data_IF_586374013387
#
_entry.id   IF_586374013387
#
_cell.length_a   1.000
_cell.length_b   1.000
_cell.length_c   1.000
_cell.angle_alpha   90.00
_cell.angle_beta   90.00
_cell.angle_gamma   90.00
#
_symmetry.space_group_name_H-M   'P 1'
#
loop_
_entity.id
_entity.type
_entity.pdbx_description
1 polymer ?
#
# COMPACT_ATOMS: atom_id res chain seq x y z
N UNK A 1 3.74 -22.86 1.05
CA UNK A 1 4.71 -22.32 -0.07
C UNK A 1 4.41 -20.67 -0.36
N UNK A 2 3.78 -20.41 -0.96
CA UNK A 2 3.62 -19.32 -1.17
C UNK A 2 3.95 -18.22 -0.51
N UNK A 3 3.46 -18.53 0.46
CA UNK A 3 3.08 -17.90 1.92
C UNK A 3 4.32 -17.42 2.16
N UNK A 4 5.39 -17.92 2.15
CA UNK A 4 6.81 -16.92 2.49
C UNK A 4 7.24 -16.04 1.69
N UNK A 5 7.19 -16.26 0.19
CA UNK A 5 7.39 -15.52 -0.69
C UNK A 5 7.05 -14.04 -0.82
N UNK A 6 5.47 -14.18 -0.63
CA UNK A 6 4.62 -12.95 -0.67
C UNK A 6 5.25 -12.00 0.64
N UNK A 7 5.35 -12.33 1.65
CA UNK A 7 6.06 -11.59 2.99
C UNK A 7 7.39 -10.98 2.40
N UNK A 8 8.08 -11.78 2.20
CA UNK A 8 9.64 -11.12 1.61
C UNK A 8 9.01 -10.06 0.80
N UNK A 9 8.49 -10.25 -0.28
CA UNK A 9 7.98 -9.47 -1.80
C UNK A 9 7.48 -8.00 -0.89
N UNK A 10 6.66 -8.48 -0.25
CA UNK A 10 6.30 -7.13 0.48
C UNK A 10 6.75 -6.11 1.34
N UNK A 11 8.01 -7.03 2.42
CA UNK A 11 8.85 -6.53 3.35
C UNK A 11 9.84 -5.70 2.08
N UNK A 12 10.61 -5.96 1.09
CA UNK A 12 10.32 -5.43 -0.09
C UNK A 12 10.01 -4.15 -0.76
N UNK A 13 8.60 -3.94 -0.57
CA UNK A 13 7.62 -3.15 -1.23
C UNK A 13 7.88 -2.09 -0.04
N UNK A 14 7.56 -2.29 1.05
CA UNK A 14 7.59 -1.52 2.48
C UNK A 14 9.29 -0.97 2.24
N UNK A 15 10.03 -1.45 1.92
CA UNK A 15 11.55 -0.92 2.16
C UNK A 15 11.92 -0.34 0.93
N UNK A 16 11.21 0.06 0.33
CA UNK A 16 11.50 0.56 -1.35
C UNK A 16 11.24 2.05 -0.96
N UNK A 17 10.85 2.77 0.31
CA UNK A 17 10.78 4.48 0.02
C UNK A 17 12.06 4.77 1.17
N UNK A 18 13.08 3.70 1.69
CA UNK A 18 14.14 4.03 2.13
C UNK A 18 15.21 4.17 2.10
N UNK A 19 15.83 4.58 0.89
CA UNK A 19 16.66 5.86 0.42
C UNK A 19 15.97 6.93 0.29
N UNK A 20 14.41 7.30 0.10
CA UNK A 20 14.23 8.72 0.24
C UNK A 20 14.38 9.13 1.16
N UNK A 21 13.62 8.11 2.56
CA UNK A 21 13.54 9.11 4.06
C UNK A 21 15.12 8.49 4.43
N UNK A 22 16.02 8.22 4.26
CA UNK A 22 17.58 8.35 4.30
C UNK A 22 18.02 9.59 3.75
N UNK A 23 17.90 9.80 2.47
CA UNK A 23 17.90 11.24 2.18
C UNK A 23 17.11 12.54 2.65
N UNK A 24 16.06 12.09 3.05
CA UNK A 24 15.03 13.18 3.67
C UNK A 24 15.93 13.58 5.28
N UNK A 25 16.06 12.50 5.56
CA UNK A 25 17.04 12.46 7.18
C UNK A 25 18.42 12.87 6.85
N UNK A 26 19.21 12.89 6.05
CA UNK A 26 20.70 13.65 5.84
C UNK A 26 20.36 15.00 5.30
N UNK A 27 19.12 15.44 4.99
CA UNK A 27 19.34 16.95 4.35
C UNK A 27 18.45 17.58 5.10
N UNK A 28 17.78 17.20 6.28
CA UNK A 28 17.14 17.48 7.18
C UNK A 28 15.72 18.56 7.03
N UNK A 29 15.29 18.20 5.68
CA UNK A 29 13.95 18.54 5.28
C UNK A 29 13.22 17.74 4.01
N UNK A 30 12.03 17.85 4.39
CA UNK A 30 11.12 16.87 2.99
C UNK A 30 11.12 17.68 1.63
N UNK A 31 11.80 18.56 1.16
CA UNK A 31 11.55 18.90 0.25
C UNK A 31 10.62 18.86 -0.96
N UNK A 32 10.41 18.36 -1.57
CA UNK A 32 8.92 18.07 -2.78
C UNK A 32 8.35 16.98 -2.38
N UNK A 33 8.65 15.96 -1.33
CA UNK A 33 8.39 15.09 -1.00
C UNK A 33 6.89 14.77 -0.26
N UNK A 34 5.55 14.39 -0.28
CA UNK A 34 4.49 13.86 0.46
C UNK A 34 4.18 12.89 1.16
N UNK A 35 3.53 13.28 2.53
CA UNK A 35 3.31 12.02 3.30
C UNK A 35 1.90 11.53 2.92
N UNK A 36 1.40 11.43 1.88
CA UNK A 36 0.08 11.24 1.42
C UNK A 36 -0.02 9.93 1.49
N UNK A 37 0.93 9.17 0.60
CA UNK A 37 1.07 7.41 0.14
C UNK A 37 1.53 6.39 1.34
N UNK A 38 2.47 7.36 2.50
CA UNK A 38 2.68 6.38 3.67
C UNK A 38 1.02 6.59 4.64
N UNK A 39 0.61 7.88 4.98
CA UNK A 39 -0.67 7.79 5.53
C UNK A 39 -1.88 7.07 4.57
N UNK A 40 -1.63 6.77 3.18
CA UNK A 40 -3.06 5.66 2.86
C UNK A 40 -2.68 4.35 2.96
N UNK A 41 -1.14 4.25 2.89
CA UNK A 41 -0.53 2.82 3.65
C UNK A 41 -1.21 2.54 4.49
N UNK A 42 -0.58 3.55 5.57
CA UNK A 42 -0.73 2.86 6.75
C UNK A 42 -2.63 2.37 7.24
N UNK A 43 -3.38 2.89 6.63
CA UNK A 43 -4.71 2.53 7.26
C UNK A 43 -4.91 1.10 6.12
N UNK A 44 -4.09 0.97 5.62
CA UNK A 44 -4.25 -0.24 4.94
C UNK A 44 -4.15 -1.75 5.49
N UNK A 45 -2.59 -1.07 6.16
CA UNK A 45 -1.92 -1.79 7.22
C UNK A 45 -2.53 -1.96 8.35
N UNK A 46 -3.24 -1.16 8.92
CA UNK A 46 -4.09 -1.27 10.45
C UNK A 46 -5.20 -1.91 10.00
N UNK A 47 -5.74 -2.09 9.06
CA UNK A 47 -6.86 -2.32 8.68
C UNK A 47 -6.82 -4.12 8.07
N UNK A 48 -5.74 -4.52 7.53
CA UNK A 48 -5.07 -5.35 6.75
C UNK A 48 -4.91 -6.09 8.04
N UNK A 49 -3.95 -6.24 9.42
CA UNK A 49 -3.74 -6.00 10.69
C UNK A 49 -5.32 -6.71 11.52
N UNK A 50 -6.39 -5.66 11.30
CA UNK A 50 -7.23 -5.76 12.59
C UNK A 50 -8.08 -6.92 11.46
N UNK A 51 -8.50 -7.23 10.22
CA UNK A 51 -8.76 -8.45 9.37
C UNK A 51 -8.06 -9.58 9.85
N UNK A 52 -6.53 -9.60 9.65
CA UNK A 52 -6.02 -10.80 10.10
C UNK A 52 -6.44 -11.61 10.72
N UNK A 53 -6.60 -11.01 11.98
CA UNK A 53 -6.82 -10.96 13.95
C UNK A 53 -8.08 -11.75 13.98
N UNK A 54 -9.17 -11.32 13.41
CA UNK A 54 -10.46 -11.69 13.26
C UNK A 54 -10.91 -13.12 12.24
N UNK A 55 -9.69 -13.03 11.37
CA UNK A 55 -10.35 -14.39 10.50
C UNK A 55 -9.44 -15.39 10.94
N UNK A 56 -9.92 -17.05 10.83
CA UNK A 56 -9.51 -17.93 10.83
C UNK A 56 -7.86 -17.96 9.93
N UNK A 57 -6.62 -18.37 10.60
CA UNK A 57 -5.72 -18.65 9.55
C UNK A 57 -5.21 -17.61 8.96
N UNK A 58 -5.34 -16.52 9.89
CA UNK A 58 -4.63 -14.96 9.52
C UNK A 58 -3.65 -14.57 9.89
N UNK A 59 -2.64 -15.57 10.31
CA UNK A 59 -1.27 -15.43 11.35
C UNK A 59 -0.64 -14.49 10.10
N UNK A 60 -0.40 -14.68 9.18
CA UNK A 60 0.48 -14.38 8.01
C UNK A 60 -0.14 -13.05 7.57
N UNK A 61 -1.44 -12.73 7.05
CA UNK A 61 -1.54 -11.09 6.99
C UNK A 61 -1.26 -10.56 8.47
N UNK A 62 -1.43 -10.77 9.61
CA UNK A 62 -0.89 -10.11 10.97
C UNK A 62 0.52 -9.64 10.66
N UNK A 63 1.31 -10.70 10.51
CA UNK A 63 3.13 -10.20 10.71
C UNK A 63 3.03 -9.16 9.57
N UNK A 64 2.51 -9.54 8.40
CA UNK A 64 2.95 -8.87 7.16
C UNK A 64 2.81 -7.01 7.51
N UNK A 65 0.92 -7.11 7.72
CA UNK A 65 0.80 -5.79 8.39
C UNK A 65 1.38 -5.31 10.09
N UNK A 66 1.83 -5.78 10.52
CA UNK A 66 2.61 -5.39 11.63
C UNK A 66 4.07 -4.81 11.17
N UNK A 67 4.78 -5.58 10.59
CA UNK A 67 5.96 -5.15 9.78
C UNK A 67 5.55 -3.73 8.75
N UNK A 68 4.76 -3.52 7.52
CA UNK A 68 3.91 -2.32 7.60
C UNK A 68 3.93 -1.25 8.21
N UNK A 69 3.48 -1.83 9.46
CA UNK A 69 2.98 -0.39 10.15
C UNK A 69 4.21 0.18 10.87
N UNK A 70 5.27 -0.92 11.07
CA UNK A 70 6.19 -0.72 11.79
C UNK A 70 7.30 0.32 10.70
N UNK A 71 7.31 0.04 9.21
CA UNK A 71 7.71 0.61 8.66
C UNK A 71 7.16 2.19 8.10
N UNK A 72 5.94 2.38 8.02
CA UNK A 72 5.01 3.62 7.73
C UNK A 72 5.34 4.10 9.11
N UNK A 73 5.12 3.47 10.07
CA UNK A 73 4.94 4.80 11.48
C UNK A 73 6.40 5.35 11.26
N UNK A 74 7.35 4.85 10.98
CA UNK A 74 8.97 5.35 11.21
C UNK A 74 8.67 6.49 9.96
N UNK A 75 8.66 6.05 9.08
CA UNK A 75 8.57 6.95 7.72
C UNK A 75 7.47 8.01 8.23
N UNK A 76 6.26 8.13 8.45
CA UNK A 76 5.57 9.18 9.02
C UNK A 76 6.21 10.03 10.21
N UNK A 77 6.90 9.41 11.00
CA UNK A 77 7.47 10.07 12.10
C UNK A 77 8.86 10.68 11.40
N UNK A 78 9.49 10.54 11.05
CA UNK A 78 11.15 11.08 10.00
C UNK A 78 10.32 12.26 9.19
N UNK A 79 9.14 12.14 8.39
CA UNK A 79 8.67 13.03 7.83
C UNK A 79 8.37 14.56 8.66
N UNK A 80 7.43 13.86 9.51
CA UNK A 80 6.96 14.73 10.76
C UNK A 80 7.83 15.72 11.28
N UNK A 81 8.51 14.93 11.59
CA UNK A 81 10.47 16.04 12.01
C UNK A 81 10.75 16.76 11.31
N UNK A 82 11.04 16.51 10.16
CA UNK A 82 12.32 17.22 9.20
C UNK A 82 11.25 17.85 8.03
N UNK A 83 9.35 17.94 8.01
CA UNK A 83 8.22 19.34 7.42
C UNK A 83 8.10 19.88 7.99
N UNK A 84 8.20 21.41 6.59
CA UNK A 84 7.73 22.50 7.06
C UNK A 84 6.79 22.51 8.05
N UNK A 85 6.51 23.64 8.96
CA UNK A 85 5.28 23.59 9.49
C UNK A 85 3.91 23.68 9.17
N UNK A 86 3.80 24.06 8.04
CA UNK A 86 2.25 23.39 7.04
C UNK A 86 2.36 22.42 6.89
N UNK A 87 3.67 21.92 6.21
CA UNK A 87 2.87 20.44 5.42
C UNK A 87 3.39 19.50 7.04
N UNK A 88 3.76 19.25 7.95
CA UNK A 88 3.89 18.74 9.35
C UNK A 88 2.31 19.05 9.79
N UNK A 89 1.89 20.36 9.66
CA UNK A 89 0.42 20.08 10.68
C UNK A 89 -0.60 19.42 9.67
N UNK A 90 -0.23 19.72 8.36
CA UNK A 90 -0.77 18.78 7.28
C UNK A 90 -0.71 17.17 7.64
N UNK A 91 0.19 16.64 7.71
CA UNK A 91 0.21 15.70 7.87
C UNK A 91 -0.05 14.99 9.12
N UNK A 92 0.19 15.60 10.46
CA UNK A 92 -0.35 15.32 11.34
C UNK A 92 -2.11 15.27 11.34
N UNK A 93 -2.81 15.92 10.99
CA UNK A 93 -3.85 15.97 10.51
C UNK A 93 -4.50 14.40 9.88
N UNK A 94 -3.55 14.32 8.76
CA UNK A 94 -4.18 13.21 8.17
C UNK A 94 -4.04 11.62 8.73
N UNK A 95 -2.92 11.95 9.35
CA UNK A 95 -2.58 10.71 10.35
C UNK A 95 -3.88 10.47 11.46
N UNK A 96 -4.24 11.96 12.38
CA UNK A 96 -5.36 11.40 13.09
C UNK A 96 -6.38 11.19 12.29
N UNK A 97 -6.74 11.44 11.26
CA UNK A 97 -8.14 11.54 10.88
C UNK A 97 -7.72 10.00 10.19
N UNK A 98 -6.53 9.34 9.68
CA UNK A 98 -6.54 7.94 9.59
C UNK A 98 -6.79 6.96 10.47
N UNK A 99 -6.25 7.16 11.85
CA UNK A 99 -6.29 6.32 13.31
C UNK A 99 -7.91 7.08 13.88
N UNK A 100 -8.88 7.56 13.14
CA UNK A 100 -9.90 8.04 13.59
C UNK A 100 -10.77 7.18 13.05
N UNK A 101 -10.51 7.07 11.38
CA UNK A 101 -11.50 6.18 10.74
C UNK A 101 -11.23 4.66 10.77
N UNK A 102 -10.08 4.39 11.64
CA UNK A 102 -9.53 3.08 11.72
C UNK A 102 -10.07 2.72 13.06
N UNK A 103 -10.16 3.66 13.68
CA UNK A 103 -10.82 3.28 15.19
C UNK A 103 -12.56 3.00 14.99
N UNK A 104 -13.38 4.44 14.27
CA UNK A 104 -14.35 3.73 14.31
C UNK A 104 -14.98 2.88 13.29
N UNK A 105 -14.28 2.42 12.06
CA UNK A 105 -14.44 1.16 11.22
C UNK A 105 -14.50 0.06 12.70
N UNK A 106 -13.17 -0.01 13.82
CA UNK A 106 -13.33 -1.11 14.43
C UNK A 106 -14.33 -1.01 15.27
N UNK A 107 -14.39 0.07 15.64
CA UNK A 107 -15.87 0.56 17.02
C UNK A 107 -17.16 -0.66 16.13
N UNK A 108 -17.29 0.06 14.94
CA UNK A 108 -18.50 -0.25 14.88
C UNK A 108 -18.58 -1.68 14.17
N UNK A 109 -17.96 -2.39 13.46
CA UNK A 109 -17.88 -3.77 13.34
C UNK A 109 -17.82 -4.48 14.52
N UNK A 110 -17.16 -4.25 15.46
CA UNK A 110 -17.08 -4.71 17.03
C UNK A 110 -18.44 -4.51 17.58
N UNK A 111 -18.92 -3.56 17.51
CA UNK A 111 -20.30 -3.40 18.28
C UNK A 111 -21.31 -3.51 17.49
N UNK A 112 -21.72 -4.02 16.16
CA UNK A 112 -22.93 -3.99 15.16
C UNK A 112 -22.38 -5.13 14.00
N UNK A 113 -21.77 -6.29 14.34
CA UNK A 113 -21.47 -7.24 14.16
C UNK A 113 -20.74 -8.73 14.66
N UNK A 114 -21.12 -9.61 14.43
CA UNK A 114 -20.27 -10.83 15.05
C UNK A 114 -19.95 -11.74 13.85
N UNK A 115 -18.70 -12.63 14.12
CA UNK A 115 -18.72 -13.83 13.39
C UNK A 115 -18.20 -13.55 12.01
N UNK A 116 -18.87 -14.67 11.34
CA UNK A 116 -18.68 -14.17 9.48
C UNK A 116 -19.26 -12.41 9.17
N UNK A 117 -20.04 -12.47 9.39
CA UNK A 117 -20.47 -10.87 9.01
C UNK A 117 -19.08 -9.91 9.06
N UNK A 118 -18.55 -9.95 10.29
CA UNK A 118 -17.76 -9.23 11.16
C UNK A 118 -16.09 -8.96 9.83
N UNK A 119 -15.81 -10.03 9.70
CA UNK A 119 -14.34 -10.80 8.19
C UNK A 119 -15.37 -10.26 7.24
N UNK A 120 -16.48 -10.53 6.69
CA UNK A 120 -16.95 -9.49 5.42
C UNK A 120 -16.72 -8.46 5.16
N UNK A 121 -17.50 -7.45 6.52
CA UNK A 121 -17.39 -6.12 6.11
C UNK A 121 -15.86 -5.67 6.54
N UNK A 122 -14.97 -5.91 7.11
CA UNK A 122 -13.75 -5.74 7.57
C UNK A 122 -12.94 -5.91 6.40
N UNK A 123 -13.52 -7.10 5.41
CA UNK A 123 -12.90 -7.62 4.02
C UNK A 123 -12.85 -7.06 2.95
N UNK A 124 -14.46 -6.06 2.79
CA UNK A 124 -15.07 -5.42 2.01
C UNK A 124 -13.80 -3.91 2.47
N UNK A 125 -14.18 -3.70 3.52
CA UNK A 125 -13.34 -2.38 3.84
C UNK A 125 -11.91 -2.38 3.34
N UNK A 126 -11.16 -3.29 3.51
CA UNK A 126 -9.71 -3.69 3.52
C UNK A 126 -9.59 -3.81 1.63
N UNK A 127 -10.57 -4.40 1.15
CA UNK A 127 -10.48 -4.17 -0.64
C UNK A 127 -11.10 -3.04 -1.17
N UNK A 128 -11.72 -2.53 -0.50
CA UNK A 128 -12.26 -0.76 -0.96
C UNK A 128 -11.20 0.00 -1.23
N UNK A 129 -10.29 0.44 0.22
CA UNK A 129 -8.89 0.80 0.60
C UNK A 129 -7.88 0.41 -0.42
N UNK A 130 -7.68 -1.03 -0.11
CA UNK A 130 -6.85 -1.62 -1.34
C UNK A 130 -6.56 -0.88 -2.95
N UNK A 131 -7.71 -0.84 -3.97
CA UNK A 131 -8.47 -0.87 -4.78
C UNK A 131 -8.21 0.55 -4.87
N UNK A 132 -8.71 1.67 -3.81
CA UNK A 132 -8.52 3.14 -4.30
C UNK A 132 -6.79 3.56 -4.20
N UNK A 133 -6.17 2.62 -3.55
CA UNK A 133 -4.61 3.39 -3.68
C UNK A 133 -4.21 3.14 -5.35
N UNK A 134 -4.72 2.03 -6.08
CA UNK A 134 -4.24 2.12 -7.47
C UNK A 134 -4.67 3.48 -8.27
N UNK A 135 -5.43 4.28 -7.78
CA UNK A 135 -5.77 5.80 -8.27
C UNK A 135 -4.74 6.27 -9.04
N UNK A 136 -3.41 5.77 -7.88
CA UNK A 136 -2.05 6.64 -8.24
C UNK A 136 -1.30 6.14 -9.21
N UNK A 137 -0.99 4.50 -9.88
CA UNK A 137 -0.17 4.28 -10.83
C UNK A 137 -1.16 4.34 -11.99
N UNK A 138 -2.93 4.36 -11.89
CA UNK A 138 -3.65 4.98 -13.01
C UNK A 138 -3.04 6.47 -13.57
N UNK A 139 -3.15 7.30 -12.30
CA UNK A 139 -2.74 8.55 -12.81
C UNK A 139 -1.38 8.76 -13.80
N UNK A 140 -0.07 8.02 -12.92
CA UNK A 140 1.00 8.23 -13.56
C UNK A 140 0.95 7.25 -15.15
N UNK A 141 0.22 6.36 -15.18
CA UNK A 141 0.10 5.98 -16.78
C UNK A 141 -0.67 6.66 -17.56
N UNK A 142 -1.34 7.23 -16.94
CA UNK A 142 -2.09 8.14 -17.82
C UNK A 142 -1.58 9.60 -18.45
N UNK A 143 -0.30 9.41 -17.63
CA UNK A 143 0.40 10.84 -17.60
C UNK A 143 1.68 10.18 -18.87
N UNK A 144 2.73 9.18 -18.67
CA UNK A 144 3.03 8.63 -19.41
C UNK A 144 2.73 8.26 -20.95
N UNK A 145 1.23 7.67 -21.07
CA UNK A 145 0.46 8.15 -22.01
C UNK A 145 0.85 9.66 -23.34
N UNK A 146 0.15 10.59 -22.33
CA UNK A 146 -0.13 11.84 -22.60
C UNK A 146 1.11 12.44 -22.95
N UNK A 147 2.56 12.07 -22.29
CA UNK A 147 3.36 12.79 -21.92
C UNK A 147 4.77 12.18 -23.04
N UNK A 148 4.05 10.87 -23.63
CA UNK A 148 5.12 9.88 -23.86
C UNK A 148 6.41 9.48 -23.32
N UNK A 149 6.78 10.12 -22.10
CA UNK A 149 8.04 10.07 -21.28
C UNK A 149 7.58 9.22 -19.73
N UNK A 150 8.30 7.99 -19.72
CA UNK A 150 8.53 6.73 -18.62
C UNK A 150 9.50 7.52 -17.37
N UNK A 151 9.98 8.66 -17.57
CA UNK A 151 10.48 8.97 -16.45
C UNK A 151 10.25 8.87 -14.78
N UNK A 152 8.84 8.88 -14.88
CA UNK A 152 8.26 8.98 -13.34
C UNK A 152 7.21 7.44 -13.09
N UNK A 153 7.93 6.57 -14.20
CA UNK A 153 7.63 5.02 -14.15
C UNK A 153 9.21 3.97 -14.18
N UNK A 154 9.52 3.76 -13.09
CA UNK A 154 10.39 3.24 -12.53
C UNK A 154 10.00 1.49 -12.76
N UNK A 155 10.59 1.12 -14.21
CA UNK A 155 10.13 -0.33 -14.38
C UNK A 155 10.71 -1.93 -13.07
N UNK A 156 11.38 -1.20 -12.41
CA UNK A 156 12.06 -2.25 -11.60
C UNK A 156 11.07 -2.13 -10.37
N UNK A 157 10.65 -1.52 -9.93
CA UNK A 157 9.29 -1.27 -9.01
C UNK A 157 7.70 -1.78 -9.36
N UNK A 158 7.80 -1.13 -10.31
CA UNK A 158 6.38 -2.08 -11.16
C UNK A 158 6.62 -3.47 -11.52
N UNK A 159 7.61 -4.39 -11.78
CA UNK A 159 8.07 -5.53 -11.74
C UNK A 159 8.21 -6.17 -10.59
N UNK A 160 8.53 -5.81 -9.26
CA UNK A 160 8.67 -6.43 -7.83
C UNK A 160 7.24 -6.38 -7.56
N UNK A 161 6.06 -4.97 -7.86
CA UNK A 161 4.92 -4.91 -7.74
C UNK A 161 4.29 -6.04 -8.09
N UNK A 162 4.57 -5.95 -9.36
CA UNK A 162 3.92 -7.15 -9.74
C UNK A 162 4.43 -8.80 -9.72
N UNK A 163 5.19 -8.97 -8.91
CA UNK A 163 5.68 -10.22 -8.39
C UNK A 163 4.85 -10.31 -7.20
N UNK A 164 4.84 -9.21 -6.37
CA UNK A 164 4.10 -9.24 -5.03
C UNK A 164 3.00 -9.62 -4.97
N UNK A 165 2.19 -9.06 -6.27
CA UNK A 165 1.14 -8.74 -6.20
C UNK A 165 0.19 -10.18 -6.77
N UNK A 166 1.29 -10.95 -7.86
CA UNK A 166 0.62 -12.46 -8.16
C UNK A 166 1.18 -12.97 -6.77
N UNK A 167 1.44 -13.41 -6.28
CA UNK A 167 2.17 -14.35 -5.24
C UNK A 167 0.98 -13.75 -4.08
N UNK A 168 0.35 -12.62 -4.09
CA UNK A 168 -0.80 -12.70 -3.03
C UNK A 168 -1.96 -12.89 -3.36
N UNK A 169 -2.11 -12.89 -4.77
CA UNK A 169 -3.11 -13.26 -5.76
C UNK A 169 -3.57 -14.85 -5.40
N UNK A 170 -2.11 -15.43 -5.85
CA UNK A 170 -1.79 -17.03 -5.38
C UNK A 170 -1.99 -17.48 -4.04
N UNK A 171 -1.56 -16.90 -2.95
CA UNK A 171 -1.96 -17.14 -1.69
C UNK A 171 -2.93 -16.70 -0.98
N UNK A 172 -4.39 -15.71 -1.92
CA UNK A 172 -5.57 -15.73 -2.09
C UNK A 172 -6.51 -16.67 -2.48
N UNK A 173 -6.05 -17.41 -3.87
CA UNK A 173 -6.90 -18.10 -4.38
C UNK A 173 -7.01 -19.64 -3.36
N UNK A 174 -5.30 -19.95 -2.71
CA UNK A 174 -5.58 -20.64 -1.78
C UNK A 174 -5.92 -20.96 -0.55
N UNK A 175 -5.96 -19.94 -0.38
CA UNK A 175 -6.85 -19.22 1.41
C UNK A 175 -8.21 -19.01 1.12
N UNK A 176 -8.74 -19.58 -0.17
CA UNK A 176 -10.18 -18.75 -0.67
C UNK A 176 -10.55 -17.61 0.30
N UNK A 177 -9.63 -16.35 0.06
CA UNK A 177 -10.02 -15.16 0.54
C UNK A 177 -10.11 -13.79 -0.19
N UNK A 178 -11.58 -13.77 -1.00
CA UNK A 178 -11.56 -12.83 -2.11
C UNK A 178 -11.37 -11.55 -1.73
N UNK A 179 -11.18 -11.36 -0.28
CA UNK A 179 -10.87 -9.57 0.46
C UNK A 179 -9.27 -9.41 -0.48
N UNK A 180 -8.82 -10.19 -0.14
CA UNK A 180 -6.72 -10.25 -0.79
C UNK A 180 -6.94 -10.59 -1.97
N UNK A 181 -7.57 -11.66 -2.55
CA UNK A 181 -7.70 -11.90 -3.99
C UNK A 181 -8.14 -10.87 -4.94
N UNK A 182 -8.83 -9.86 -4.60
CA UNK A 182 -9.58 -9.37 -5.44
C UNK A 182 -8.70 -8.07 -6.26
N UNK A 183 -8.35 -7.14 -4.81
CA UNK A 183 -7.14 -6.44 -4.86
C UNK A 183 -5.97 -6.67 -5.80
N UNK A 184 -5.69 -8.22 -4.86
CA UNK A 184 -4.61 -8.41 -5.77
C UNK A 184 -4.27 -8.78 -7.00
N UNK A 185 -5.01 -9.31 -7.81
CA UNK A 185 -5.69 -9.34 -9.05
C UNK A 185 -5.42 -8.38 -9.88
N UNK A 186 -6.33 -7.38 -9.40
CA UNK A 186 -6.23 -5.79 -10.09
C UNK A 186 -4.87 -5.27 -10.18
N UNK A 187 -4.06 -5.40 -8.71
CA UNK A 187 -2.82 -5.04 -8.94
C UNK A 187 -1.98 -5.88 -9.68
N UNK A 188 -2.22 -6.74 -9.96
CA UNK A 188 -0.94 -7.46 -10.67
C UNK A 188 -1.50 -7.14 -12.75
N UNK A 189 -2.83 -6.79 -12.84
CA UNK A 189 -2.96 -6.80 -14.19
C UNK A 189 -2.94 -5.11 -14.19
N UNK A 190 -2.78 -4.37 -13.49
CA UNK A 190 -2.44 -3.13 -13.50
C UNK A 190 -0.60 -3.01 -13.41
N UNK A 191 0.18 -3.46 -12.82
CA UNK A 191 1.43 -3.76 -12.57
C UNK A 191 1.61 -4.61 -14.19
N UNK A 192 1.28 -5.50 -14.78
CA UNK A 192 1.33 -6.20 -16.07
C UNK A 192 1.56 -4.71 -17.05
N UNK A 193 0.51 -3.94 -16.90
CA UNK A 193 -0.24 -2.68 -18.46
C UNK A 193 0.80 -2.03 -17.96
N UNK A 194 1.65 -1.37 -16.76
CA UNK A 194 2.72 -0.55 -16.88
C UNK A 194 3.98 -0.96 -17.25
N UNK A 195 4.07 -2.35 -17.03
CA UNK A 195 5.63 -2.93 -17.58
C UNK A 195 5.21 -2.66 -19.20
N UNK A 196 4.06 -2.97 -19.59
CA UNK A 196 3.68 -3.26 -21.39
C UNK A 196 3.85 -1.59 -21.60
N UNK A 197 3.34 -0.73 -21.33
CA UNK A 197 3.29 0.80 -21.59
C UNK A 197 4.91 1.62 -21.16
N UNK A 198 5.59 0.90 -20.14
CA UNK A 198 7.18 1.46 -20.21
C UNK A 198 8.10 1.11 -21.52
N UNK A 199 7.57 -0.36 -21.73
CA UNK A 199 8.18 -1.47 -23.21
C UNK A 199 7.73 -0.33 -24.43
N UNK A 200 6.46 -0.40 -24.55
CA UNK A 200 6.19 0.54 -25.34
C UNK A 200 6.56 2.14 -25.47
N UNK A 201 6.65 2.57 -24.87
CA UNK A 201 7.11 3.95 -24.56
C UNK A 201 8.48 4.63 -24.45
N UNK A 202 9.08 3.36 -23.88
CA UNK A 202 10.99 3.12 -23.83
C UNK A 202 11.51 3.69 -25.01
N UNK A 203 11.13 3.67 -26.14
CA UNK A 203 11.76 3.67 -27.69
C UNK A 203 11.56 4.89 -28.46
N UNK A 204 10.55 5.71 -27.75
CA UNK A 204 9.66 6.34 -28.53
C UNK A 204 10.22 7.46 -27.45
N UNK A 205 10.90 7.82 -26.81
CA UNK A 205 11.61 8.56 -25.62
C UNK A 205 13.86 8.73 -25.98
N UNK A 206 13.94 7.86 -27.54
CA UNK A 206 14.89 8.18 -28.17
C UNK A 206 15.24 9.30 -29.34
#
# INVERSE_FOLDING_TARGET
LFSLPGNITSIMAYASPVPTFWYIFKKKSTECFSALPYVCTLLTVLLGLYYGCIRPNGMLIITINIVGITFEATYLAIFITYATKFSRIKTVKLVLLDLAVFGVAVLLTMLLSHGKLRVMLVGSMCSAVAISMYAAPLSVMRMVIRTKNVEFMPITLSAFLAVNASLWSAYSFFSRDIFIGIPSALGSLLAIAQVLLYLFYRNASK
#
